data_IF_279971162925
#
_entry.id   IF_279971162925
#
_cell.length_a   1.000
_cell.length_b   1.000
_cell.length_c   1.000
_cell.angle_alpha   90.00
_cell.angle_beta   90.00
_cell.angle_gamma   90.00
#
_symmetry.space_group_name_H-M   'P 1'
#
loop_
_entity.id
_entity.type
_entity.pdbx_description
1 polymer ?
#
# COMPACT_ATOMS: atom_id res chain seq x y z
N UNK A 1 12.27 -8.80 12.11
CA UNK A 1 11.83 -7.88 13.42
C UNK A 1 11.95 -6.61 12.34
N UNK A 2 11.11 -6.21 11.46
CA UNK A 2 11.04 -4.91 10.61
C UNK A 2 10.66 -3.78 12.36
N UNK A 3 11.97 -3.04 12.13
CA UNK A 3 11.79 -2.10 13.29
C UNK A 3 10.70 -1.67 13.96
N UNK A 4 10.81 -1.71 15.45
CA UNK A 4 9.87 -1.22 16.40
C UNK A 4 9.80 0.31 17.19
N UNK A 5 10.77 0.78 16.29
CA UNK A 5 10.85 2.31 16.24
C UNK A 5 11.19 3.09 14.76
N UNK A 6 9.72 3.25 14.27
CA UNK A 6 9.50 4.73 14.08
C UNK A 6 9.49 4.39 12.15
N UNK A 7 9.33 4.02 11.49
CA UNK A 7 9.22 4.61 9.97
C UNK A 7 8.63 5.98 10.20
N UNK A 8 9.69 7.02 10.13
CA UNK A 8 9.38 8.41 9.72
C UNK A 8 9.66 8.95 8.51
N UNK A 9 9.95 7.99 7.61
CA UNK A 9 10.22 8.40 6.36
C UNK A 9 9.24 7.51 5.14
N UNK A 10 8.03 8.79 4.60
CA UNK A 10 7.31 8.47 3.80
C UNK A 10 8.33 7.83 2.55
N UNK A 11 7.98 6.81 1.65
CA UNK A 11 8.11 6.43 0.67
C UNK A 11 7.95 7.55 -0.73
N UNK A 12 9.20 7.12 -1.28
CA UNK A 12 9.51 8.24 -2.70
C UNK A 12 8.26 8.04 -3.39
N UNK A 13 7.85 6.70 -3.58
CA UNK A 13 6.70 6.33 -4.69
C UNK A 13 6.12 5.34 -3.95
N UNK A 14 4.60 5.35 -4.01
CA UNK A 14 3.75 4.50 -3.60
C UNK A 14 2.43 4.30 -4.78
N UNK A 15 2.52 2.99 -5.64
CA UNK A 15 2.19 3.03 -6.39
C UNK A 15 0.69 2.11 -6.09
N UNK A 16 -0.37 2.49 -6.84
CA UNK A 16 -1.70 1.35 -6.29
C UNK A 16 -2.49 1.67 -7.72
N UNK A 17 -2.88 0.29 -8.01
CA UNK A 17 -4.39 0.34 -9.63
C UNK A 17 -5.44 0.64 -8.57
N UNK A 18 -6.62 1.67 -8.92
CA UNK A 18 -7.92 1.93 -8.25
C UNK A 18 -8.73 1.75 -9.44
N UNK A 19 -9.63 0.56 -9.33
CA UNK A 19 -10.49 0.66 -10.14
C UNK A 19 -11.97 1.43 -9.70
N UNK A 20 -12.10 1.70 -8.34
CA UNK A 20 -13.51 2.23 -8.31
C UNK A 20 -13.84 2.63 -7.00
N UNK A 21 -14.00 3.87 -6.50
CA UNK A 21 -13.92 4.63 -5.51
C UNK A 21 -15.71 4.68 -4.72
N UNK A 22 -15.85 4.81 -3.64
CA UNK A 22 -16.90 5.04 -3.05
C UNK A 22 -17.21 5.92 -1.42
N UNK A 23 -18.49 6.51 -1.59
CA UNK A 23 -18.73 7.28 -1.16
C UNK A 23 -19.58 6.83 0.43
N UNK A 24 -19.71 6.31 1.28
CA UNK A 24 -20.91 5.83 2.11
C UNK A 24 -21.28 6.65 3.54
N UNK A 25 -22.70 6.74 3.58
CA UNK A 25 -23.24 7.52 4.69
C UNK A 25 -23.05 6.41 5.71
N UNK A 26 -22.55 4.57 6.20
CA UNK A 26 -21.95 4.14 7.07
C UNK A 26 -21.18 3.29 6.66
N UNK A 27 -20.54 2.35 7.75
CA UNK A 27 -19.72 1.52 7.05
C UNK A 27 -20.50 0.33 6.26
N UNK A 28 -19.70 0.29 5.41
CA UNK A 28 -20.22 -1.07 4.42
C UNK A 28 -19.91 -2.30 5.25
N UNK A 29 -20.67 -3.19 5.04
CA UNK A 29 -20.62 -4.77 5.35
C UNK A 29 -19.22 -5.37 4.73
N UNK A 30 -18.27 -5.67 5.85
CA UNK A 30 -17.04 -6.22 5.40
C UNK A 30 -17.40 -7.70 4.63
N UNK A 31 -16.31 -7.74 3.34
CA UNK A 31 -16.25 -9.40 3.10
C UNK A 31 -15.92 -9.99 3.93
N UNK A 32 -16.50 -11.72 3.48
CA UNK A 32 -15.75 -12.96 4.50
C UNK A 32 -15.06 -13.70 3.42
N UNK A 33 -14.65 -14.73 4.05
CA UNK A 33 -14.51 -16.08 3.04
C UNK A 33 -15.66 -16.07 2.09
N UNK A 34 -16.87 -16.17 2.68
CA UNK A 34 -18.07 -16.88 1.87
C UNK A 34 -18.74 -15.62 1.00
N UNK A 35 -18.71 -14.46 1.18
CA UNK A 35 -19.32 -13.31 0.58
C UNK A 35 -18.49 -12.17 0.59
N UNK A 36 -19.12 -11.53 -0.69
CA UNK A 36 -18.48 -9.96 -1.02
C UNK A 36 -18.69 -9.17 -0.14
N UNK A 37 -18.23 -7.69 -0.11
CA UNK A 37 -18.56 -6.96 0.58
C UNK A 37 -20.35 -6.31 0.16
N UNK A 38 -20.88 -5.68 1.07
CA UNK A 38 -22.17 -5.55 0.81
C UNK A 38 -22.14 -4.08 1.01
N UNK A 39 -22.18 -3.23 -0.44
CA UNK A 39 -22.44 -1.66 -0.44
C UNK A 39 -23.64 -1.04 -0.78
N UNK A 40 -24.59 -1.49 0.25
CA UNK A 40 -25.74 -0.64 0.30
C UNK A 40 -26.02 0.61 0.60
N UNK A 41 -24.71 1.03 1.97
CA UNK A 41 -24.81 2.57 2.26
C UNK A 41 -24.08 3.16 1.39
N UNK A 42 -23.30 3.16 0.19
CA UNK A 42 -22.92 3.60 -0.53
C UNK A 42 -22.51 4.03 -2.34
N UNK A 43 -22.45 5.54 -2.24
CA UNK A 43 -22.85 5.68 -3.50
C UNK A 43 -21.32 5.75 -4.11
N UNK A 44 -21.14 5.19 -5.63
CA UNK A 44 -19.84 5.17 -6.56
C UNK A 44 -19.48 6.41 -7.14
N UNK A 45 -18.53 6.99 -6.64
CA UNK A 45 -17.95 8.29 -7.48
C UNK A 45 -16.44 8.11 -8.27
N UNK A 46 -16.09 7.17 -7.98
CA UNK A 46 -14.96 6.77 -9.31
C UNK A 46 -15.46 5.62 -10.17
N UNK A 47 -14.95 5.40 -11.52
CA UNK A 47 -15.13 3.74 -11.72
C UNK A 47 -13.70 3.85 -13.36
N UNK A 48 -12.90 3.17 -12.95
CA UNK A 48 -12.29 2.76 -14.36
C UNK A 48 -12.24 1.46 -14.46
N UNK A 49 -13.07 0.68 -15.30
CA UNK A 49 -12.76 -0.66 -15.45
C UNK A 49 -11.37 -1.48 -15.66
N UNK A 50 -10.19 -1.10 -16.23
CA UNK A 50 -8.99 -0.88 -16.89
C UNK A 50 -8.42 -0.90 -15.72
N UNK A 51 -8.65 -0.04 -14.43
CA UNK A 51 -7.19 0.15 -13.64
C UNK A 51 -7.14 1.87 -14.23
N UNK A 52 -7.10 2.50 -12.96
CA UNK A 52 -6.48 3.71 -12.38
C UNK A 52 -5.09 3.71 -12.03
N UNK A 53 -3.86 3.86 -12.33
CA UNK A 53 -2.64 4.19 -11.22
C UNK A 53 -2.69 5.59 -10.64
N UNK A 54 -2.69 5.12 -9.64
CA UNK A 54 -2.55 6.07 -8.58
C UNK A 54 -1.22 6.25 -8.41
N UNK A 55 -0.05 7.16 -8.44
CA UNK A 55 1.76 6.86 -8.62
C UNK A 55 1.47 7.80 -7.63
N UNK A 56 1.94 8.18 -5.53
CA UNK A 56 2.10 8.63 -4.58
C UNK A 56 2.79 9.06 -4.37
N UNK A 57 3.75 10.73 -4.32
CA UNK A 57 4.78 10.86 -4.08
C UNK A 57 4.60 12.02 -3.09
N UNK A 58 5.15 11.84 -2.24
CA UNK A 58 5.09 13.07 -0.88
C UNK A 58 4.58 14.51 -1.33
N UNK A 59 3.11 14.87 -0.80
CA UNK A 59 2.98 16.64 -1.34
C UNK A 59 2.20 16.35 -3.00
N UNK A 60 2.09 15.80 -3.16
CA UNK A 60 1.75 15.72 -4.61
C UNK A 60 0.15 15.26 -4.61
N UNK A 61 -0.68 15.69 -5.48
CA UNK A 61 -2.25 15.54 -5.38
C UNK A 61 -2.06 14.91 -6.85
N UNK A 62 -3.17 13.48 -7.04
CA UNK A 62 -3.03 12.69 -8.13
C UNK A 62 -4.45 12.83 -8.75
N UNK A 63 -4.55 13.21 -9.73
CA UNK A 63 -5.88 12.91 -10.42
C UNK A 63 -5.87 11.28 -11.03
N UNK A 64 -6.81 10.60 -10.94
CA UNK A 64 -6.93 9.53 -10.95
C UNK A 64 -7.54 9.64 -12.75
N UNK A 65 -7.50 8.61 -13.60
CA UNK A 65 -7.91 8.69 -14.71
C UNK A 65 -9.19 7.47 -14.99
N UNK A 66 -10.14 8.41 -15.61
CA UNK A 66 -11.49 7.79 -14.99
C UNK A 66 -13.04 8.54 -14.83
N UNK A 67 -14.27 7.81 -14.92
CA UNK A 67 -15.12 8.23 -14.76
C UNK A 67 -15.60 8.98 -13.45
N UNK A 68 -16.23 10.01 -13.10
CA UNK A 68 -16.37 10.70 -11.66
C UNK A 68 -17.72 11.16 -11.93
N UNK A 69 -18.71 10.39 -10.92
CA UNK A 69 -20.20 10.61 -10.50
C UNK A 69 -19.99 11.66 -9.17
N UNK A 70 -21.17 12.11 -9.14
CA UNK A 70 -21.02 12.90 -8.07
C UNK A 70 -22.17 12.60 -7.25
N UNK A 71 -21.96 12.15 -6.17
CA UNK A 71 -22.50 11.22 -4.96
C UNK A 71 -24.30 12.56 -4.47
N UNK A 72 -25.23 11.34 -4.75
CA UNK A 72 -26.33 12.18 -3.81
C UNK A 72 -26.05 13.39 -2.54
N UNK A 73 -26.57 14.25 -2.43
CA UNK A 73 -26.47 15.20 -1.33
C UNK A 73 -26.58 14.77 -0.01
N UNK A 74 -25.60 14.73 1.15
CA UNK A 74 -25.80 13.98 1.83
C UNK A 74 -24.42 13.79 2.83
N UNK A 75 -24.24 13.32 4.00
CA UNK A 75 -23.23 13.10 5.36
C UNK A 75 -22.33 11.84 4.90
N UNK A 76 -21.39 11.81 4.07
CA UNK A 76 -20.72 10.55 4.17
C UNK A 76 -19.67 10.52 5.46
N UNK A 77 -19.29 9.29 5.82
CA UNK A 77 -18.76 9.24 7.45
C UNK A 77 -17.50 7.90 6.64
N UNK A 78 -17.45 7.17 5.58
CA UNK A 78 -16.38 6.42 5.18
C UNK A 78 -16.57 6.34 3.63
N UNK A 79 -14.73 5.87 3.33
CA UNK A 79 -14.71 5.74 2.08
C UNK A 79 -14.60 4.24 1.64
N UNK A 80 -14.89 3.59 0.77
CA UNK A 80 -14.22 1.97 0.61
C UNK A 80 -13.72 2.30 -1.16
N UNK A 81 -12.74 1.83 -1.15
CA UNK A 81 -11.68 1.84 -2.51
C UNK A 81 -11.78 0.00 -3.20
N UNK A 82 -12.00 0.10 -4.01
CA UNK A 82 -11.78 -1.39 -5.24
C UNK A 82 -10.49 -0.66 -5.91
N UNK A 83 -9.56 -2.18 -5.71
CA UNK A 83 -8.32 -1.62 -5.67
C UNK A 83 -7.41 -2.98 -6.26
N UNK A 84 -6.61 -3.13 -6.99
CA UNK A 84 -5.59 -4.04 -7.23
C UNK A 84 -4.76 -4.48 -5.96
N UNK A 85 -4.22 -5.83 -6.10
CA UNK A 85 -3.88 -6.72 -4.83
C UNK A 85 -2.45 -5.77 -4.89
N UNK A 86 -1.79 -5.48 -6.01
CA UNK A 86 -0.21 -5.45 -6.49
C UNK A 86 -0.21 -3.88 -5.83
N UNK A 87 0.93 -3.59 -5.42
CA UNK A 87 1.71 -2.11 -4.98
C UNK A 87 2.92 -2.04 -5.44
N UNK A 88 3.47 -0.61 -5.92
CA UNK A 88 4.64 -0.35 -6.36
C UNK A 88 5.20 0.64 -4.96
N UNK A 89 6.37 -0.05 -4.62
CA UNK A 89 7.10 0.92 -3.58
C UNK A 89 8.48 1.56 -4.37
N UNK A 90 8.64 2.48 -4.01
CA UNK A 90 10.23 2.91 -3.96
C UNK A 90 10.31 4.05 -2.46
N UNK A 91 11.45 3.59 -2.41
CA UNK A 91 12.15 3.85 -1.00
C UNK A 91 13.20 4.02 -0.89
N UNK A 92 14.14 4.68 -0.52
CA UNK A 92 15.83 5.20 0.19
C UNK A 92 16.05 5.69 0.94
N UNK A 93 17.06 5.45 2.12
CA UNK A 93 16.76 6.44 3.23
C UNK A 93 18.60 5.97 4.41
N UNK A 94 18.61 6.66 4.82
CA UNK A 94 19.62 6.70 5.59
C UNK A 94 19.41 5.86 7.20
N UNK A 95 19.89 4.61 7.58
CA UNK A 95 19.23 4.22 8.60
C UNK A 95 20.10 4.21 9.96
N UNK A 96 20.01 3.80 11.13
CA UNK A 96 20.87 4.70 12.13
C UNK A 96 22.05 3.41 12.63
N UNK A 97 21.79 2.28 12.06
CA UNK A 97 22.76 1.16 12.29
C UNK A 97 22.36 0.59 10.88
N UNK A 98 23.88 0.12 10.90
CA UNK A 98 24.11 -0.99 9.13
C UNK A 98 23.36 -1.99 9.28
N UNK A 99 22.54 -2.46 8.40
CA UNK A 99 22.04 -3.49 7.89
C UNK A 99 22.55 -3.83 7.08
N UNK A 100 21.90 -5.30 6.42
CA UNK A 100 22.33 -6.10 5.50
C UNK A 100 20.91 -6.04 4.31
N UNK A 101 20.74 -5.58 3.39
CA UNK A 101 19.46 -6.31 2.40
C UNK A 101 19.17 -7.59 1.66
N UNK A 102 17.93 -7.25 1.68
CA UNK A 102 17.70 -8.67 1.11
C UNK A 102 18.11 -9.14 0.01
N UNK A 103 18.75 -8.33 -0.68
CA UNK A 103 19.19 -8.94 -1.66
C UNK A 103 20.90 -8.61 -1.80
N UNK A 104 21.13 -8.60 -0.43
CA UNK A 104 22.48 -8.26 -0.23
C UNK A 104 22.98 -6.82 0.04
N UNK A 105 24.48 -6.76 0.03
CA UNK A 105 25.26 -5.33 0.50
C UNK A 105 24.64 -5.40 2.12
N UNK A 106 25.51 -4.43 2.71
CA UNK A 106 25.60 -4.21 4.02
C UNK A 106 26.28 -2.85 4.18
N UNK A 107 25.57 -1.67 4.92
CA UNK A 107 25.80 -0.73 5.51
C UNK A 107 24.68 0.18 5.66
N UNK A 108 24.52 1.89 5.74
CA UNK A 108 23.60 1.89 6.59
C UNK A 108 22.55 3.18 5.31
N UNK A 109 22.92 2.83 4.33
CA UNK A 109 21.87 3.77 3.40
C UNK A 109 21.96 2.11 2.83
N UNK A 110 20.25 2.08 3.14
CA UNK A 110 19.14 1.31 2.06
C UNK A 110 18.36 1.44 1.44
N UNK A 111 17.87 0.76 0.53
CA UNK A 111 16.71 1.09 -0.78
C UNK A 111 16.16 -0.13 -1.13
N UNK A 112 14.94 0.22 -1.95
CA UNK A 112 13.98 -0.67 -2.69
C UNK A 112 15.02 -0.52 -3.77
N UNK A 113 14.88 -2.23 -4.52
CA UNK A 113 15.78 -2.56 -5.74
C UNK A 113 14.48 -2.97 -6.63
N UNK A 114 14.59 -2.66 -8.20
CA UNK A 114 13.12 -2.84 -9.48
C UNK A 114 12.98 -4.04 -9.43
N UNK A 115 12.84 -4.53 -8.93
CA UNK A 115 11.98 -6.45 -8.84
C UNK A 115 10.33 -6.62 -8.10
N UNK A 116 10.45 -7.69 -8.49
CA UNK A 116 8.64 -8.14 -8.21
C UNK A 116 8.73 -9.31 -7.26
N UNK A 117 7.85 -9.36 -6.23
CA UNK A 117 7.70 -10.30 -5.41
C UNK A 117 6.35 -10.40 -5.30
N UNK A 118 5.80 -12.15 -4.77
CA UNK A 118 4.49 -12.28 -4.56
C UNK A 118 4.55 -12.55 -2.76
N UNK A 119 3.47 -11.72 -2.28
CA UNK A 119 3.49 -12.10 -0.94
C UNK A 119 2.68 -12.92 0.00
N UNK A 120 3.15 -14.00 -0.01
CA UNK A 120 2.43 -14.79 1.14
C UNK A 120 2.55 -14.82 2.73
N UNK A 121 3.27 -13.99 3.30
CA UNK A 121 3.86 -14.21 4.04
C UNK A 121 4.96 -13.39 4.59
N UNK A 122 4.93 -12.44 5.53
CA UNK A 122 6.14 -11.49 5.67
C UNK A 122 7.44 -11.86 5.38
N UNK A 123 7.68 -13.48 5.97
CA UNK A 123 9.26 -13.67 5.88
C UNK A 123 9.67 -14.34 4.28
N UNK A 124 8.63 -13.86 3.58
CA UNK A 124 9.29 -14.24 2.41
C UNK A 124 10.16 -13.00 1.04
N UNK A 125 10.03 -11.64 1.41
CA UNK A 125 10.71 -10.86 0.52
C UNK A 125 12.27 -10.82 0.65
N UNK A 126 12.86 -11.83 0.04
CA UNK A 126 14.39 -11.88 -0.29
C UNK A 126 14.58 -11.41 -1.05
N UNK A 127 14.49 -10.28 -2.00
CA UNK A 127 14.32 -9.91 -3.02
C UNK A 127 14.09 -7.80 -2.86
N UNK A 128 13.49 -8.02 -1.98
CA UNK A 128 13.49 -6.25 -1.65
C UNK A 128 13.97 -5.18 -1.82
N UNK A 129 15.23 -5.22 -1.10
CA UNK A 129 15.80 -4.40 -0.59
C UNK A 129 17.81 -4.45 -1.03
N UNK A 130 18.39 -3.42 -0.83
CA UNK A 130 19.64 -3.74 -1.01
C UNK A 130 20.51 -2.01 -0.34
N UNK A 131 21.40 -3.02 0.90
CA UNK A 131 22.26 -2.13 1.38
C UNK A 131 23.62 -1.63 0.80
N UNK A 132 23.86 -0.42 1.51
CA UNK A 132 25.76 -0.08 1.15
C UNK A 132 26.01 0.90 1.89
N UNK A 133 27.44 1.15 1.93
CA UNK A 133 28.04 2.66 2.41
C UNK A 133 27.99 3.67 1.83
N UNK A 134 27.19 3.96 1.22
CA UNK A 134 26.96 4.83 0.12
C UNK A 134 25.21 4.82 -0.15
N UNK A 135 24.96 6.28 -0.46
CA UNK A 135 23.21 6.56 -1.02
C UNK A 135 23.29 5.61 -2.07
N UNK A 136 22.10 5.06 -2.35
CA UNK A 136 21.49 3.87 -2.43
C UNK A 136 20.59 4.51 -3.57
N UNK A 137 20.94 4.78 -4.77
CA UNK A 137 19.11 4.50 -5.86
C UNK A 137 18.42 3.76 -6.09
N UNK A 138 17.35 4.25 -5.13
CA UNK A 138 16.32 3.06 -5.15
C UNK A 138 15.51 3.05 -6.31
N UNK A 139 15.07 1.30 -6.32
CA UNK A 139 14.12 1.17 -7.63
C UNK A 139 12.88 0.82 -7.48
N UNK A 140 12.27 0.72 -8.25
CA UNK A 140 10.28 0.04 -7.60
C UNK A 140 10.38 -1.29 -7.49
N UNK A 141 10.26 -1.73 -5.98
CA UNK A 141 9.69 -3.20 -5.92
C UNK A 141 8.17 -2.95 -6.04
N UNK A 142 7.77 -4.53 -6.69
CA UNK A 142 6.10 -4.47 -7.17
C UNK A 142 6.14 -5.93 -6.03
N UNK A 143 4.81 -5.35 -5.48
CA UNK A 143 4.21 -6.27 -4.34
C UNK A 143 3.00 -6.39 -4.78
N UNK A 144 2.59 -8.14 -4.91
CA UNK A 144 1.55 -8.79 -4.81
C UNK A 144 1.11 -9.62 -3.96
N UNK A 145 0.03 -8.77 -3.27
CA UNK A 145 -0.40 -9.92 -1.99
C UNK A 145 -1.75 -10.58 -2.16
N UNK A 146 -1.26 -11.65 -1.71
CA UNK A 146 -1.83 -12.91 -2.29
C UNK A 146 -2.91 -13.25 -1.09
N UNK A 147 -2.53 -13.05 0.11
CA UNK A 147 -4.22 -13.01 1.24
C UNK A 147 -4.47 -12.06 1.88
N UNK A 148 -5.47 -11.46 1.73
CA UNK A 148 -6.50 -10.79 2.75
C UNK A 148 -6.85 -10.85 3.62
N UNK A 149 -6.54 -11.60 5.01
CA UNK A 149 -6.99 -12.01 5.77
C UNK A 149 -8.30 -12.12 6.27
N UNK A 150 -9.08 -13.08 6.50
CA UNK A 150 -10.04 -13.03 7.46
C UNK A 150 -9.37 -12.97 9.46
N UNK A 151 -10.59 -12.63 10.35
CA UNK A 151 -10.36 -12.89 11.58
C UNK A 151 -9.30 -14.01 12.02
N UNK A 152 -7.96 -13.19 12.41
CA UNK A 152 -6.70 -14.16 13.28
C UNK A 152 -5.84 -14.25 11.83
N UNK A 153 -5.86 -13.76 10.45
CA UNK A 153 -4.91 -13.61 9.62
C UNK A 153 -3.64 -12.71 10.07
N UNK A 154 -2.74 -13.06 9.94
CA UNK A 154 -1.34 -12.13 10.69
C UNK A 154 -1.35 -11.02 9.73
N UNK A 155 -1.66 -11.42 8.33
CA UNK A 155 -1.12 -10.11 7.50
C UNK A 155 -2.60 -8.77 7.73
N UNK A 156 -3.82 -8.93 8.40
CA UNK A 156 -4.44 -8.09 8.92
C UNK A 156 -4.07 -7.41 9.85
N UNK A 157 -3.15 -7.73 10.54
CA UNK A 157 -2.36 -7.33 11.86
C UNK A 157 -1.53 -6.41 11.03
N UNK A 158 -0.87 -6.95 10.24
CA UNK A 158 0.44 -5.97 9.38
C UNK A 158 0.00 -5.48 8.63
N UNK A 159 -0.55 -5.24 7.57
CA UNK A 159 -1.44 -4.25 7.10
C UNK A 159 -1.77 -3.49 7.91
N UNK A 160 -2.50 -3.27 8.82
CA UNK A 160 -3.05 -2.21 9.90
C UNK A 160 -1.59 -1.79 10.34
N UNK A 161 -0.98 -2.36 10.86
CA UNK A 161 1.23 -1.88 11.10
C UNK A 161 1.81 -1.28 10.26
N UNK A 162 1.75 -1.55 8.77
CA UNK A 162 2.03 -1.06 7.37
C UNK A 162 1.39 0.23 7.57
N UNK A 163 -0.25 0.18 7.38
CA UNK A 163 -0.76 1.55 7.28
C UNK A 163 -0.85 2.90 8.53
N UNK A 164 -0.47 1.99 9.45
CA UNK A 164 -0.14 2.85 10.74
C UNK A 164 1.58 3.51 10.51
N UNK A 165 2.24 3.01 9.72
CA UNK A 165 3.26 3.48 9.55
C UNK A 165 3.41 4.24 8.77
N UNK A 166 2.21 4.47 7.94
CA UNK A 166 2.39 5.45 6.36
C UNK A 166 0.87 6.93 6.94
N UNK A 167 0.43 6.09 8.07
CA UNK A 167 -1.04 7.45 8.40
C UNK A 167 -0.03 8.11 9.72
N UNK A 168 0.73 8.08 10.60
CA UNK A 168 0.61 8.38 11.71
C UNK A 168 1.74 9.63 11.49
N UNK A 169 1.25 10.57 11.04
CA UNK A 169 1.72 12.31 11.39
C UNK A 169 0.39 12.91 11.34
#
# INVERSE_FOLDING_TARGET
DFIDDGCDEAPALYEVVIYKLYLCTSAPTEATTTSTVVLTPCSQVFNNSSGATASVTQGSEIVLDGTYTRPPVGTYTHGYAYMDNTFGITWAGELSASMTGMTGGTGVFCGTVANSGTHAQASTHTNSSVCGSSVITAGKFVETLTHFGGVGDPFKAKAESWFSCFISN
#
